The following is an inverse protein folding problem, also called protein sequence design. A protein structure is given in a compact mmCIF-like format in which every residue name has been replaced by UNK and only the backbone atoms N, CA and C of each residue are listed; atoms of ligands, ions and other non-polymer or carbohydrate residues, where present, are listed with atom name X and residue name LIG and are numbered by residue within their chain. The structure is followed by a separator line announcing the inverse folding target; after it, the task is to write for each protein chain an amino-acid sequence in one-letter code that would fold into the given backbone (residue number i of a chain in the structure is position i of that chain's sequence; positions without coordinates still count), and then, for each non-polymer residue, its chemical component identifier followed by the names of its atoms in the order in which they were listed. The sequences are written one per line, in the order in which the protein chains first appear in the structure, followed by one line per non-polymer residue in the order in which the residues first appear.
data_IF_258022721953
#
_entry.id   IF_258022721953
#
_cell.length_a   1.000
_cell.length_b   1.000
_cell.length_c   1.000
_cell.angle_alpha   90.00
_cell.angle_beta   90.00
_cell.angle_gamma   90.00
#
_symmetry.space_group_name_H-M   'P 1'
#
loop_
_entity.id
_entity.type
_entity.pdbx_description
1 polymer ?
#
# COMPACT_ATOMS: atom_id res chain seq x y z
N UNK A 1 -20.38 2.75 18.43
CA UNK A 1 -19.59 3.59 18.78
C UNK A 1 -18.87 4.05 18.21
N UNK A 2 -18.60 4.69 17.14
CA UNK A 2 -17.95 4.63 16.46
C UNK A 2 -16.50 5.31 16.97
N UNK A 3 -15.55 5.79 16.94
CA UNK A 3 -14.61 6.13 17.71
C UNK A 3 -14.09 8.06 17.18
N UNK A 4 -13.89 8.36 17.60
CA UNK A 4 -13.84 10.02 16.84
C UNK A 4 -12.79 10.15 16.30
N UNK A 5 -11.95 9.26 14.85
CA UNK A 5 -10.97 9.58 14.05
C UNK A 5 -10.96 8.94 12.71
N UNK A 6 -11.95 9.35 12.11
CA UNK A 6 -12.11 9.15 10.64
C UNK A 6 -11.43 10.02 9.69
N UNK A 7 -9.85 9.84 9.91
CA UNK A 7 -8.54 10.90 9.46
C UNK A 7 -8.48 10.38 8.19
N UNK A 8 -9.99 10.08 7.49
CA UNK A 8 -9.71 9.82 5.64
C UNK A 8 -8.50 8.53 5.87
N UNK A 9 -8.04 8.03 6.32
CA UNK A 9 -7.05 7.19 6.03
C UNK A 9 -7.44 6.10 5.13
N UNK A 10 -6.92 5.59 4.07
CA UNK A 10 -7.28 4.66 3.17
C UNK A 10 -7.05 3.49 3.16
N UNK A 11 -8.16 2.74 3.36
CA UNK A 11 -8.23 1.27 3.76
C UNK A 11 -7.95 -0.26 2.75
N UNK A 12 -7.77 -0.97 3.34
CA UNK A 12 -7.33 -2.40 1.82
C UNK A 12 -8.90 -2.81 1.99
N UNK A 13 -9.62 -2.25 1.03
CA UNK A 13 -11.02 -2.77 0.87
C UNK A 13 -11.01 -2.89 -0.73
N UNK A 14 -12.24 -3.57 -1.34
CA UNK A 14 -12.34 -4.14 -2.43
C UNK A 14 -11.75 -4.79 -2.93
N UNK A 15 -10.60 -5.05 -3.66
CA UNK A 15 -9.02 -5.29 -4.43
C UNK A 15 -7.99 -4.85 -4.11
N UNK A 16 -7.90 -3.66 -2.92
CA UNK A 16 -6.65 -2.96 -2.65
C UNK A 16 -5.73 -3.46 -1.21
N UNK A 17 -4.86 -3.80 -1.20
CA UNK A 17 -3.73 -4.65 -0.82
C UNK A 17 -2.88 -3.78 -0.20
N UNK A 18 -2.72 -4.03 1.23
CA UNK A 18 -1.28 -3.48 1.76
C UNK A 18 -0.19 -4.02 1.70
N UNK A 19 1.12 -3.17 1.15
CA UNK A 19 1.67 -4.26 0.95
C UNK A 19 3.20 -3.26 1.44
N UNK A 20 4.82 -3.47 1.14
CA UNK A 20 5.83 -2.77 1.85
C UNK A 20 6.11 -2.91 0.69
N UNK A 21 7.21 -2.01 0.41
CA UNK A 21 7.79 -1.83 -0.34
C UNK A 21 9.76 -1.98 0.14
N UNK A 22 9.79 -3.01 -0.88
CA UNK A 22 11.15 -3.62 -0.92
C UNK A 22 12.24 -3.18 -1.80
N UNK A 23 12.22 -2.83 -2.68
CA UNK A 23 12.90 -1.98 -3.49
C UNK A 23 12.43 -1.09 -4.46
N UNK A 24 13.21 0.36 -4.70
CA UNK A 24 12.49 1.10 -5.70
C UNK A 24 13.64 0.79 -6.94
N UNK A 25 12.86 0.72 -7.95
CA UNK A 25 13.15 0.12 -9.43
C UNK A 25 13.29 1.45 -10.16
N UNK A 26 13.23 2.71 -9.88
CA UNK A 26 13.34 3.93 -10.72
C UNK A 26 11.58 4.14 -11.98
N UNK A 27 11.70 4.91 -12.30
CA UNK A 27 10.76 5.01 -13.46
C UNK A 27 9.19 5.12 -12.90
N UNK A 28 8.89 5.74 -11.27
CA UNK A 28 8.03 5.44 -10.96
C UNK A 28 7.67 4.13 -10.46
N UNK A 29 8.21 3.27 -10.17
CA UNK A 29 7.91 1.88 -10.34
C UNK A 29 8.76 1.35 -9.18
N UNK A 30 7.86 0.66 -8.01
CA UNK A 30 8.44 -0.16 -6.91
C UNK A 30 8.02 -1.68 -6.61
N UNK A 31 8.89 -2.51 -6.69
CA UNK A 31 8.69 -4.45 -6.34
C UNK A 31 8.44 -3.51 -4.54
N UNK A 32 7.23 -4.46 -4.44
CA UNK A 32 6.15 -4.23 -3.56
C UNK A 32 5.90 -5.79 -2.83
N UNK A 33 6.16 -6.52 -1.62
CA UNK A 33 5.82 -7.56 -1.06
C UNK A 33 4.22 -6.71 -0.40
N UNK A 34 2.71 -7.60 -0.68
CA UNK A 34 1.86 -7.25 -0.42
C UNK A 34 1.25 -8.63 0.44
N UNK A 35 0.53 -7.97 1.91
CA UNK A 35 0.22 -9.14 2.53
C UNK A 35 -0.71 -10.21 2.26
N UNK A 36 -1.36 -10.39 1.12
CA UNK A 36 -2.11 -11.15 -0.09
C UNK A 36 -1.18 -12.42 -0.37
N UNK A 37 0.16 -12.54 -0.05
CA UNK A 37 1.25 -13.31 -0.20
C UNK A 37 1.67 -13.50 -1.50
N UNK A 38 1.92 -12.04 -2.14
CA UNK A 38 2.47 -12.11 -3.59
C UNK A 38 3.54 -10.58 -3.52
N UNK A 39 4.66 -10.47 -4.44
CA UNK A 39 5.19 -9.87 -4.85
C UNK A 39 5.25 -9.25 -6.10
N UNK A 40 4.84 -8.06 -5.82
CA UNK A 40 3.97 -7.14 -7.08
C UNK A 40 5.36 -6.15 -8.20
N UNK A 41 5.18 -6.09 -9.20
CA UNK A 41 5.96 -4.68 -9.84
C UNK A 41 5.33 -3.51 -9.69
N UNK A 42 4.86 -2.45 -8.64
CA UNK A 42 4.09 -1.64 -8.31
C UNK A 42 4.01 0.02 -8.95
N UNK A 43 3.39 0.20 -10.06
CA UNK A 43 3.47 1.56 -10.49
C UNK A 43 3.13 2.69 -9.83
N UNK A 44 3.24 3.78 -9.76
CA UNK A 44 2.34 5.16 -9.15
C UNK A 44 2.25 5.69 -10.32
N UNK A 45 1.04 5.96 -10.47
CA UNK A 45 -0.01 6.39 -11.46
C UNK A 45 0.49 7.69 -11.90
N UNK A 46 0.24 8.49 -13.05
CA UNK A 46 0.67 9.69 -13.46
C UNK A 46 -0.87 10.63 -13.25
N UNK A 47 -1.66 10.24 -12.15
CA UNK A 47 -2.54 11.20 -11.74
C UNK A 47 -1.87 12.39 -11.03
N UNK A 48 -1.86 13.91 -11.07
CA UNK A 48 -1.30 14.40 -10.54
C UNK A 48 -1.46 14.40 -9.01
N UNK A 49 -2.95 14.40 -8.99
CA UNK A 49 -3.58 14.40 -7.75
C UNK A 49 -2.66 13.26 -6.79
N UNK A 50 -2.74 12.37 -7.04
CA UNK A 50 -2.39 11.04 -6.55
C UNK A 50 -0.46 10.63 -6.09
N UNK A 51 0.33 11.18 -7.25
CA UNK A 51 1.52 11.07 -7.55
C UNK A 51 2.32 12.19 -6.81
N UNK A 52 1.43 12.96 -6.33
CA UNK A 52 2.10 14.24 -5.19
C UNK A 52 2.53 13.22 -3.57
N UNK A 53 1.76 12.38 -3.14
CA UNK A 53 1.41 12.27 -1.72
C UNK A 53 2.15 11.26 -1.84
N UNK A 54 2.55 9.85 -2.51
CA UNK A 54 2.93 8.73 -2.51
C UNK A 54 4.62 9.08 -2.67
N UNK A 55 5.08 8.54 -1.48
CA UNK A 55 7.10 8.52 -1.12
C UNK A 55 6.93 6.88 -1.55
N UNK A 56 8.33 6.92 -2.04
CA UNK A 56 8.70 5.57 -2.77
C UNK A 56 10.00 5.62 -1.90
N UNK A 57 10.18 4.78 -0.69
CA UNK A 57 11.23 4.59 -0.01
C UNK A 57 11.35 2.92 0.63
N UNK A 58 12.28 2.33 0.52
CA UNK A 58 12.11 1.06 0.63
C UNK A 58 12.09 1.17 2.60
N UNK A 59 11.12 -0.26 2.77
CA UNK A 59 10.69 -0.45 4.05
C UNK A 59 9.10 0.92 4.40
N UNK A 60 8.76 1.38 3.00
CA UNK A 60 7.03 1.85 3.45
C UNK A 60 5.92 1.40 3.04
N UNK A 61 5.32 1.38 4.05
CA UNK A 61 3.88 0.60 4.22
C UNK A 61 2.98 1.46 2.52
N UNK A 62 2.57 0.87 1.73
CA UNK A 62 1.45 1.76 0.24
C UNK A 62 0.14 0.95 0.76
N UNK A 63 -0.54 1.23 -0.07
CA UNK A 63 -2.05 0.71 -0.88
C UNK A 63 -1.70 0.39 -1.91
N UNK A 64 -1.76 -0.59 -2.57
CA UNK A 64 -1.93 -1.60 -3.89
C UNK A 64 -2.81 -1.98 -4.02
N UNK A 65 -3.47 -1.64 -5.52
CA UNK A 65 -4.34 -1.86 -6.23
C UNK A 65 -4.16 -2.88 -7.51
N UNK A 66 -4.12 -4.39 -7.18
CA UNK A 66 -3.56 -5.15 -8.43
C UNK A 66 -4.25 -4.74 -9.78
N UNK A 67 -3.54 -5.16 -10.73
CA UNK A 67 -4.12 -4.88 -12.06
C UNK A 67 -5.21 -5.89 -12.58
N UNK A 68 -6.07 -5.95 -13.38
CA UNK A 68 -7.09 -6.80 -14.01
C UNK A 68 -6.49 -8.24 -14.32
N UNK A 69 -5.38 -7.99 -15.14
CA UNK A 69 -5.38 -9.35 -16.00
C UNK A 69 -3.54 -9.84 -15.56
N UNK A 70 -2.81 -9.24 -14.50
CA UNK A 70 -1.59 -9.33 -14.09
C UNK A 70 -1.93 -9.10 -12.84
N UNK A 71 -2.79 -9.42 -11.88
CA UNK A 71 -2.85 -9.34 -10.66
C UNK A 71 -1.87 -10.03 -9.64
N UNK A 72 -1.62 -10.91 -10.12
CA UNK A 72 -0.53 -11.45 -9.05
C UNK A 72 0.76 -10.94 -9.07
N UNK A 73 1.26 -10.59 -10.12
CA UNK A 73 2.76 -9.90 -10.37
C UNK A 73 2.69 -8.06 -10.65
N UNK A 74 1.56 -7.15 -11.37
CA UNK A 74 1.58 -5.80 -11.04
C UNK A 74 0.40 -5.40 -10.52
N UNK A 75 0.83 -4.22 -10.09
CA UNK A 75 -0.34 -3.19 -9.29
C UNK A 75 -0.21 -1.54 -9.42
N UNK A 76 -0.95 -0.99 -9.00
CA UNK A 76 -0.82 0.63 -8.80
C UNK A 76 -0.08 0.46 -7.14
N UNK A 77 0.61 1.56 -6.83
CA UNK A 77 0.52 2.61 -5.24
C UNK A 77 -0.39 3.56 -5.31
N UNK A 78 -1.21 3.45 -4.86
CA UNK A 78 -2.98 4.35 -4.75
C UNK A 78 -2.03 5.22 -3.39
N UNK A 79 -1.35 4.56 -2.48
CA UNK A 79 -1.17 5.56 -1.37
C UNK A 79 0.02 5.21 -0.10
N UNK A 80 0.67 5.89 0.35
CA UNK A 80 2.41 5.55 1.35
C UNK A 80 1.90 5.88 2.75
N UNK A 81 1.55 5.03 3.45
CA UNK A 81 1.18 5.28 5.04
C UNK A 81 2.33 5.92 5.53
N UNK A 82 2.04 6.79 6.40
CA UNK A 82 3.01 7.90 7.42
C UNK A 82 3.33 6.35 9.04
N UNK A 83 4.09 6.48 9.26
CA UNK A 83 4.41 5.94 10.59
C UNK A 83 3.20 5.36 10.97
N UNK A 84 2.63 6.41 11.96
CA UNK A 84 1.30 6.85 12.68
C UNK A 84 0.02 6.23 12.02
N UNK A 85 0.22 5.83 10.48
CA UNK A 85 -1.00 5.45 10.45
C UNK A 85 -0.89 4.01 10.05
N UNK A 86 0.27 3.60 10.12
CA UNK A 86 0.50 2.10 10.24
C UNK A 86 0.19 1.61 11.42
N UNK A 87 0.66 2.54 12.60
CA UNK A 87 -0.04 2.16 13.90
C UNK A 87 -1.23 1.73 13.96
N UNK A 88 -1.80 2.72 13.40
CA UNK A 88 -3.52 3.01 13.75
C UNK A 88 -3.98 1.54 12.77
N UNK A 89 -3.68 1.47 11.31
CA UNK A 89 -3.88 0.26 11.25
C UNK A 89 -3.56 -1.24 11.70
N UNK A 90 -2.43 -0.85 12.19
CA UNK A 90 -2.32 -2.42 13.33
C UNK A 90 -3.05 -2.47 14.36
N UNK A 91 -3.56 -0.93 14.75
CA UNK A 91 -4.16 -1.48 16.23
C UNK A 91 -5.83 -1.28 16.02
N UNK A 92 -6.50 -1.35 15.14
CA UNK A 92 -8.10 -1.55 14.01
C UNK A 92 -8.22 -2.64 13.43
N UNK A 93 -7.38 -3.51 13.56
CA UNK A 93 -7.16 -5.17 12.76
C UNK A 93 -6.86 -4.96 11.31
N UNK A 94 -6.12 -3.88 10.30
CA UNK A 94 -6.55 -3.87 9.09
C UNK A 94 -5.03 -4.63 8.56
N UNK A 95 -4.32 -4.26 9.59
CA UNK A 95 -2.71 -4.57 8.96
C UNK A 95 -2.10 -5.92 9.55
N UNK A 96 -2.12 -6.88 9.91
CA UNK A 96 -1.85 -7.71 10.27
C UNK A 96 0.09 -7.71 10.22
N UNK A 97 0.40 -8.49 11.41
CA UNK A 97 1.69 -8.35 11.46
C UNK A 97 2.93 -8.87 10.71
N UNK A 98 3.94 -8.57 10.42
CA UNK A 98 5.03 -9.04 9.41
C UNK A 98 5.17 -10.65 10.39
N UNK A 99 4.63 -11.46 10.83
CA UNK A 99 4.96 -12.81 11.04
C UNK A 99 3.66 -13.86 10.68
N UNK A 100 2.83 -12.80 10.10
CA UNK A 100 1.64 -13.61 9.76
C UNK A 100 1.85 -13.59 7.66
N UNK A 101 2.95 -13.19 7.11
CA UNK A 101 3.18 -13.39 5.45
C UNK A 101 3.35 -15.02 5.48
#
# INVERSE_FOLDING_TARGET
MLSPNDKGIPLPQDRKIIGVIEEVLGWAHARVRCFDGHVRICRVPQNKKLHKNIWLKKDTYVLVEPWELQSDKKGDILYSYSPSEVDWLKKNGYLKTEEEF
#
